data_IF_863819196672
#
_entry.id   IF_863819196672
#
_cell.length_a   1.000
_cell.length_b   1.000
_cell.length_c   1.000
_cell.angle_alpha   90.00
_cell.angle_beta   90.00
_cell.angle_gamma   90.00
#
_symmetry.space_group_name_H-M   'P 1'
#
loop_
_entity.id
_entity.type
_entity.pdbx_description
1 polymer ?
#
# COMPACT_ATOMS: atom_id res chain seq x y z
N UNK A 1 -38.93 -16.29 11.60
CA UNK A 1 -37.80 -16.49 10.94
C UNK A 1 -36.15 -15.81 12.67
N UNK A 2 -36.05 -17.12 13.34
CA UNK A 2 -34.87 -16.97 14.47
C UNK A 2 -33.64 -17.17 13.29
N UNK A 3 -32.63 -16.34 13.66
CA UNK A 3 -30.99 -16.61 13.32
C UNK A 3 -30.97 -17.45 14.12
N UNK A 4 -30.99 -18.63 14.57
CA UNK A 4 -30.73 -19.65 15.30
C UNK A 4 -28.83 -18.97 15.79
N UNK A 5 -28.54 -18.92 16.91
CA UNK A 5 -27.41 -18.41 16.90
C UNK A 5 -26.37 -19.41 17.17
N UNK A 6 -26.37 -20.82 17.00
CA UNK A 6 -25.94 -22.07 17.03
C UNK A 6 -25.41 -22.31 15.57
N UNK A 7 -26.49 -21.78 14.28
CA UNK A 7 -26.63 -22.14 12.75
C UNK A 7 -25.47 -21.21 12.51
N UNK A 8 -25.29 -19.91 12.80
CA UNK A 8 -24.26 -19.31 12.40
C UNK A 8 -22.74 -19.16 12.94
N UNK A 9 -22.75 -19.58 14.29
CA UNK A 9 -21.79 -20.36 14.69
C UNK A 9 -20.81 -21.42 13.63
N UNK A 10 -21.78 -22.40 13.87
CA UNK A 10 -21.22 -23.44 12.53
C UNK A 10 -20.91 -22.54 11.30
N UNK A 11 -21.50 -21.58 10.45
CA UNK A 11 -21.58 -21.37 8.69
C UNK A 11 -20.14 -20.21 9.18
N UNK A 12 -19.91 -19.64 10.64
CA UNK A 12 -18.84 -18.76 10.68
C UNK A 12 -17.36 -20.12 10.87
N UNK A 13 -17.26 -20.98 11.35
CA UNK A 13 -16.51 -22.24 11.10
C UNK A 13 -16.26 -22.54 10.28
N UNK A 14 -17.24 -22.34 9.25
CA UNK A 14 -17.02 -23.56 7.88
C UNK A 14 -16.36 -22.26 6.85
N UNK A 15 -16.56 -20.91 6.87
CA UNK A 15 -16.14 -20.05 6.05
C UNK A 15 -14.73 -19.58 6.70
N UNK A 16 -14.37 -19.40 7.74
CA UNK A 16 -13.21 -19.29 8.63
C UNK A 16 -11.95 -20.71 7.97
N UNK A 17 -12.86 -21.72 8.20
CA UNK A 17 -11.50 -22.93 6.90
C UNK A 17 -11.37 -22.43 5.76
N UNK A 18 -11.81 -21.57 5.29
CA UNK A 18 -11.65 -21.19 3.96
C UNK A 18 -10.26 -19.68 3.81
N UNK A 19 -10.54 -19.56 4.69
CA UNK A 19 -9.01 -18.31 5.33
C UNK A 19 -7.98 -18.91 4.96
N UNK A 20 -7.42 -19.31 3.87
CA UNK A 20 -6.04 -20.33 3.65
C UNK A 20 -5.46 -18.65 4.05
N UNK A 21 -4.49 -18.58 5.07
CA UNK A 21 -3.58 -17.52 4.93
C UNK A 21 -2.31 -17.95 3.72
N UNK A 22 -1.55 -16.82 3.10
CA UNK A 22 -0.49 -16.90 2.43
C UNK A 22 0.82 -17.28 3.25
N UNK A 23 1.05 -18.24 2.29
CA UNK A 23 2.78 -18.69 3.02
C UNK A 23 3.44 -17.23 2.76
N UNK A 24 4.42 -17.26 3.97
CA UNK A 24 5.22 -16.28 4.12
C UNK A 24 6.36 -15.76 3.18
N UNK A 25 6.37 -16.85 2.10
CA UNK A 25 7.27 -16.28 0.78
C UNK A 25 6.08 -15.41 0.18
N UNK A 26 4.74 -15.75 -0.38
CA UNK A 26 4.01 -14.99 -0.97
C UNK A 26 3.70 -13.45 -0.62
N UNK A 27 3.50 -13.67 1.11
CA UNK A 27 3.46 -12.67 1.49
C UNK A 27 4.51 -11.07 1.31
N UNK A 28 5.99 -12.04 1.18
CA UNK A 28 7.30 -11.20 1.26
C UNK A 28 7.31 -11.00 -0.17
N UNK A 29 7.15 -11.39 -1.17
CA UNK A 29 6.57 -11.26 -2.45
C UNK A 29 5.95 -10.03 -2.76
N UNK A 30 4.64 -10.01 -2.17
CA UNK A 30 4.04 -9.17 -2.44
C UNK A 30 4.32 -7.45 -1.54
N UNK A 31 5.00 -7.72 -0.59
CA UNK A 31 5.09 -6.65 0.26
C UNK A 31 6.43 -6.16 -0.54
N UNK A 32 7.41 -6.83 -0.89
CA UNK A 32 8.83 -6.41 -1.65
C UNK A 32 8.09 -5.56 -3.10
N UNK A 33 7.35 -5.95 -3.98
CA UNK A 33 6.76 -5.29 -5.04
C UNK A 33 6.06 -4.39 -4.67
N UNK A 34 5.69 -3.62 -3.75
CA UNK A 34 4.71 -2.51 -3.47
C UNK A 34 5.96 -1.58 -2.68
N UNK A 35 7.30 -1.95 -1.71
CA UNK A 35 8.31 -1.53 -1.43
C UNK A 35 8.95 -1.18 -2.68
N UNK A 36 9.12 -1.66 -3.62
CA UNK A 36 10.23 -1.20 -5.06
C UNK A 36 9.40 -0.31 -5.88
N UNK A 37 8.29 -0.29 -5.84
CA UNK A 37 7.25 0.66 -6.57
C UNK A 37 7.09 2.07 -5.90
N UNK A 38 6.85 2.17 -4.29
CA UNK A 38 7.12 3.04 -3.95
C UNK A 38 8.61 3.55 -4.06
N UNK A 39 9.39 2.84 -3.69
CA UNK A 39 10.65 3.63 -3.98
C UNK A 39 11.06 4.14 -5.16
N UNK A 40 10.55 3.66 -5.96
CA UNK A 40 10.62 4.08 -7.36
C UNK A 40 9.47 5.40 -7.74
N UNK A 41 8.83 5.25 -7.50
CA UNK A 41 7.79 6.64 -7.07
C UNK A 41 8.43 8.28 -6.54
N UNK A 42 9.22 7.53 -4.86
CA UNK A 42 9.35 8.19 -4.27
C UNK A 42 11.11 8.79 -4.64
N UNK A 43 11.82 7.97 -5.44
CA UNK A 43 13.10 8.52 -6.08
C UNK A 43 12.59 9.56 -7.38
N UNK A 44 11.59 9.19 -8.09
CA UNK A 44 10.73 10.07 -9.03
C UNK A 44 10.46 11.78 -8.51
N UNK A 45 9.87 11.65 -7.53
CA UNK A 45 9.41 12.94 -6.83
C UNK A 45 10.64 13.93 -6.71
N UNK A 46 11.56 12.96 -5.61
CA UNK A 46 12.78 13.24 -5.19
C UNK A 46 13.04 14.56 -6.27
N UNK A 47 13.60 13.72 -7.36
CA UNK A 47 14.06 14.49 -8.71
C UNK A 47 13.40 15.58 -9.04
N UNK A 48 12.03 15.45 -8.99
CA UNK A 48 11.17 16.46 -9.63
C UNK A 48 10.77 17.98 -8.55
N UNK A 49 11.03 17.44 -7.68
CA UNK A 49 11.34 18.29 -6.52
C UNK A 49 12.35 19.30 -6.59
N UNK A 50 13.75 18.78 -6.90
CA UNK A 50 14.62 19.39 -6.80
C UNK A 50 14.86 20.19 -8.52
N UNK A 51 14.52 19.80 -9.15
CA UNK A 51 14.29 20.76 -10.36
C UNK A 51 13.08 21.67 -9.64
N UNK A 52 11.99 21.56 -9.83
CA UNK A 52 10.91 22.58 -9.27
C UNK A 52 11.33 23.58 -7.89
N UNK A 53 12.74 23.48 -7.10
CA UNK A 53 12.97 24.24 -5.84
C UNK A 53 14.14 24.75 -6.67
N UNK A 54 14.88 24.18 -7.79
CA UNK A 54 16.28 25.48 -8.38
C UNK A 54 15.11 26.44 -9.45
N UNK A 55 14.33 25.74 -9.98
CA UNK A 55 13.36 26.64 -10.77
C UNK A 55 13.10 28.13 -9.92
N UNK A 56 12.47 27.83 -8.92
CA UNK A 56 11.67 28.58 -8.21
C UNK A 56 12.28 29.17 -7.65
N UNK A 57 14.00 28.97 -6.92
CA UNK A 57 14.84 29.74 -6.70
C UNK A 57 15.41 30.95 -8.08
N UNK A 58 15.37 30.29 -8.90
CA UNK A 58 16.09 31.33 -10.02
C UNK A 58 14.63 32.36 -10.50
N UNK A 59 13.69 32.09 -10.23
CA UNK A 59 12.77 32.58 -10.52
C UNK A 59 12.04 33.79 -9.65
N UNK A 60 12.74 33.79 -8.67
CA UNK A 60 11.85 34.42 -6.99
C UNK A 60 13.38 34.72 -6.48
N UNK A 61 14.44 34.67 -7.09
CA UNK A 61 15.46 35.26 -6.57
C UNK A 61 15.93 36.67 -7.84
N UNK A 62 15.00 36.69 -8.92
CA UNK A 62 14.66 37.76 -9.82
C UNK A 62 14.15 38.63 -9.75
N UNK A 63 12.87 38.32 -8.43
CA UNK A 63 11.79 38.76 -8.70
C UNK A 63 12.20 39.52 -6.98
N UNK A 64 12.95 39.91 -6.36
CA UNK A 64 12.92 40.61 -5.33
C UNK A 64 14.80 41.04 -5.44
#
# INVERSE_FOLDING_TARGET
>A
MSVSPAKFVQEVRAEAGKVTWPTRRATLVTTGAVLAMAALTSAFFFVVDQIIGLGVRELFGLGG
#
